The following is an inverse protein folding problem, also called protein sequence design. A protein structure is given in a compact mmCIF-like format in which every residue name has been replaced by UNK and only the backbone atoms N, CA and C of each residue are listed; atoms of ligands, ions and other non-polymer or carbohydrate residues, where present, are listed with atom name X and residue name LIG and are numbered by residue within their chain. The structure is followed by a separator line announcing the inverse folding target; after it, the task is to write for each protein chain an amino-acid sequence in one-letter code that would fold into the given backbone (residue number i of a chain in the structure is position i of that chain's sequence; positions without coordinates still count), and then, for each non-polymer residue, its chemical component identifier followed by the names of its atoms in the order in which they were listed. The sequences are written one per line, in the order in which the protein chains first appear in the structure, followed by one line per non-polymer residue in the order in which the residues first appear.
data_IF_785536572596
#
_entry.id   IF_785536572596
#
_cell.length_a   1.000
_cell.length_b   1.000
_cell.length_c   1.000
_cell.angle_alpha   90.00
_cell.angle_beta   90.00
_cell.angle_gamma   90.00
#
_symmetry.space_group_name_H-M   'P 1'
#
loop_
_entity.id
_entity.type
_entity.pdbx_description
1 polymer ?
#
# COMPACT_ATOMS: atom_id res chain seq x y z
N UNK A 1 20.94 -4.88 -18.74
CA UNK A 1 21.07 -6.16 -17.73
C UNK A 1 20.10 -7.40 -18.95
N UNK A 2 20.61 -8.07 -18.42
CA UNK A 2 20.26 -9.67 -19.19
C UNK A 2 18.83 -10.30 -19.16
N UNK A 3 17.49 -10.32 -19.96
CA UNK A 3 16.05 -10.09 -19.26
C UNK A 3 15.98 -11.39 -18.54
N UNK A 4 16.62 -12.54 -18.21
CA UNK A 4 16.66 -12.94 -17.54
C UNK A 4 17.11 -13.25 -15.86
N UNK A 5 17.64 -11.88 -15.85
CA UNK A 5 18.29 -11.28 -14.78
C UNK A 5 17.59 -10.58 -13.86
N UNK A 6 16.74 -9.93 -15.10
CA UNK A 6 16.07 -8.52 -14.47
C UNK A 6 14.59 -8.97 -14.21
N UNK A 7 13.96 -10.57 -14.98
CA UNK A 7 12.53 -11.50 -14.42
C UNK A 7 13.03 -11.93 -13.38
N UNK A 8 14.20 -12.17 -12.97
CA UNK A 8 14.64 -13.35 -11.72
C UNK A 8 14.48 -11.88 -10.44
N UNK A 9 15.09 -10.47 -10.77
CA UNK A 9 14.98 -9.82 -9.73
C UNK A 9 13.82 -9.45 -9.24
N UNK A 10 12.62 -8.81 -10.19
CA UNK A 10 11.48 -8.83 -10.22
C UNK A 10 10.89 -9.79 -9.24
N UNK A 11 11.15 -11.37 -9.45
CA UNK A 11 10.43 -12.36 -8.54
C UNK A 11 10.77 -12.42 -7.38
N UNK A 12 12.49 -11.82 -6.64
CA UNK A 12 13.07 -11.52 -5.90
C UNK A 12 12.04 -10.85 -5.30
N UNK A 13 12.26 -9.48 -5.66
CA UNK A 13 11.72 -8.26 -4.89
C UNK A 13 10.30 -8.59 -4.64
N UNK A 14 9.43 -9.23 -5.19
CA UNK A 14 8.25 -9.58 -4.84
C UNK A 14 7.52 -10.75 -4.10
N UNK A 15 8.93 -11.41 -4.07
CA UNK A 15 8.95 -12.10 -3.12
C UNK A 15 9.00 -11.33 -1.39
N UNK A 16 10.42 -10.74 -1.31
CA UNK A 16 11.09 -10.07 -0.31
C UNK A 16 10.03 -9.55 0.40
N UNK A 17 9.50 -8.11 -0.87
CA UNK A 17 8.29 -7.87 -0.45
C UNK A 17 7.02 -7.82 0.51
N UNK A 18 6.62 -9.48 0.05
CA UNK A 18 5.77 -10.08 0.74
C UNK A 18 5.60 -10.39 1.94
N UNK A 19 6.91 -11.13 2.36
CA UNK A 19 7.42 -11.69 3.14
C UNK A 19 7.86 -10.52 4.28
N UNK A 20 7.85 -9.26 3.95
CA UNK A 20 8.38 -7.91 4.66
C UNK A 20 6.74 -7.39 5.17
N UNK A 21 5.74 -7.44 4.24
CA UNK A 21 4.75 -7.34 4.64
C UNK A 21 3.84 -8.26 5.88
N UNK A 22 4.18 -9.51 6.03
CA UNK A 22 3.91 -10.27 6.85
C UNK A 22 4.25 -9.28 8.31
N UNK A 23 5.71 -9.06 8.12
CA UNK A 23 6.32 -8.66 9.45
C UNK A 23 5.83 -7.75 9.67
N UNK A 24 5.24 -6.58 8.58
CA UNK A 24 4.67 -4.86 9.18
C UNK A 24 2.87 -5.29 9.33
N UNK A 25 2.15 -6.42 9.35
CA UNK A 25 1.03 -6.72 9.59
C UNK A 25 1.02 -7.44 11.00
N UNK A 26 2.01 -7.57 11.17
CA UNK A 26 2.35 -8.95 12.54
C UNK A 26 2.61 -7.23 13.49
N UNK A 27 3.49 -6.68 13.47
CA UNK A 27 3.52 -4.89 14.20
C UNK A 27 2.77 -4.23 13.80
N UNK A 28 1.54 -4.47 13.06
CA UNK A 28 0.07 -3.50 12.84
C UNK A 28 -0.78 -4.24 13.98
N UNK A 29 -0.78 -5.48 14.20
CA UNK A 29 -1.44 -5.95 15.41
C UNK A 29 -0.75 -5.88 16.78
N UNK A 30 0.42 -5.22 16.70
CA UNK A 30 1.41 -5.07 17.95
C UNK A 30 1.53 -4.39 18.60
N UNK A 31 0.83 -2.75 17.92
CA UNK A 31 1.52 -1.41 17.63
C UNK A 31 1.61 -1.03 18.85
N UNK A 32 0.08 -0.97 19.48
CA UNK A 32 0.18 -0.22 21.21
C UNK A 32 0.79 -0.67 21.99
N UNK A 33 1.59 -1.83 21.85
CA UNK A 33 2.77 -2.75 22.88
C UNK A 33 4.13 -1.67 22.75
N UNK A 34 4.25 -1.87 20.82
CA UNK A 34 5.68 -1.42 20.59
C UNK A 34 5.78 -0.22 20.65
N UNK A 35 4.52 0.68 20.53
CA UNK A 35 4.57 2.26 20.64
C UNK A 35 5.01 3.10 22.31
N UNK A 36 4.20 1.94 22.84
CA UNK A 36 4.60 2.31 24.37
C UNK A 36 5.99 2.00 24.77
N UNK A 37 6.49 1.43 23.98
CA UNK A 37 7.63 0.61 24.63
C UNK A 37 9.07 1.66 23.71
N UNK A 38 8.62 1.70 22.50
CA UNK A 38 9.35 2.88 21.71
C UNK A 38 9.51 4.33 22.32
N UNK A 39 8.37 4.40 23.44
CA UNK A 39 7.76 5.62 23.85
C UNK A 39 7.59 6.76 22.46
N UNK A 40 6.89 6.11 21.44
CA UNK A 40 6.19 6.81 20.21
C UNK A 40 5.01 7.86 20.75
N UNK A 41 4.91 8.93 19.82
CA UNK A 41 3.96 10.36 19.83
C UNK A 41 2.97 8.98 19.05
N UNK A 42 1.52 8.68 19.77
CA UNK A 42 0.62 8.10 18.89
C UNK A 42 -0.30 9.47 18.67
N UNK A 43 -0.32 10.58 19.24
CA UNK A 43 -1.79 11.35 19.66
C UNK A 43 -2.10 11.95 18.13
N UNK A 44 -1.94 11.66 17.08
CA UNK A 44 -2.24 12.51 15.71
C UNK A 44 -3.45 10.60 15.12
N UNK A 45 -2.35 10.27 15.34
CA UNK A 45 -3.33 8.30 14.80
C UNK A 45 -4.36 8.07 16.02
N UNK A 46 -4.35 8.63 17.71
CA UNK A 46 -5.42 8.14 18.04
C UNK A 46 -6.22 9.30 17.83
N UNK A 47 -6.19 10.78 17.46
CA UNK A 47 -7.47 11.68 17.14
C UNK A 47 -7.93 10.80 15.81
N UNK A 48 -7.54 10.65 15.08
CA UNK A 48 -8.19 10.23 13.90
C UNK A 48 -9.14 8.47 14.12
N UNK A 49 -8.55 7.86 14.81
CA UNK A 49 -8.96 7.06 15.46
C UNK A 49 -10.24 7.45 16.30
N UNK A 50 -10.19 7.72 17.19
CA UNK A 50 -11.47 8.22 18.05
C UNK A 50 -12.49 9.14 17.49
N UNK A 51 -11.93 10.03 16.50
CA UNK A 51 -12.68 10.60 15.59
C UNK A 51 -13.72 9.94 14.64
N UNK A 52 -13.14 8.73 13.66
CA UNK A 52 -13.76 7.58 13.20
C UNK A 52 -14.61 6.98 14.33
N UNK A 53 -14.32 6.32 15.60
CA UNK A 53 -15.21 5.54 16.42
C UNK A 53 -15.99 6.29 16.78
N UNK A 54 -15.91 7.30 17.36
CA UNK A 54 -17.40 8.35 17.84
C UNK A 54 -18.23 8.68 16.49
N UNK A 55 -17.84 8.41 15.09
CA UNK A 55 -18.79 9.27 14.19
C UNK A 55 -19.55 7.35 13.64
N UNK A 56 -18.71 6.21 14.08
CA UNK A 56 -19.02 5.47 14.21
C UNK A 56 -20.42 4.75 14.91
N UNK A 57 -20.00 5.40 16.38
CA UNK A 57 -20.93 5.00 17.34
C UNK A 57 -21.99 6.23 17.25
N UNK A 58 -21.98 6.93 16.53
CA UNK A 58 -23.40 8.04 16.09
C UNK A 58 -23.93 7.75 15.32
N UNK A 59 -23.82 7.25 14.41
CA UNK A 59 -24.40 6.57 13.17
C UNK A 59 -24.96 5.00 12.95
N UNK A 60 -24.83 4.27 14.43
CA UNK A 60 -24.48 2.68 14.32
C UNK A 60 -26.40 2.50 14.31
N UNK A 61 -26.64 1.48 13.55
CA UNK A 61 -28.33 0.55 13.58
C UNK A 61 -27.60 -0.44 12.71
N UNK A 62 -28.97 -1.60 12.99
CA UNK A 62 -28.83 -2.80 13.01
C UNK A 62 -28.94 -2.63 11.28
N UNK A 63 -28.38 -3.67 10.46
CA UNK A 63 -28.51 -3.23 9.37
C UNK A 63 -29.55 -3.99 8.74
N UNK A 64 -30.29 -3.46 7.18
CA UNK A 64 -31.51 -4.34 7.06
C UNK A 64 -31.12 -4.75 5.43
N UNK A 65 -31.78 -5.82 4.43
CA UNK A 65 -31.31 -6.53 3.60
C UNK A 65 -30.62 -5.64 2.62
N UNK A 66 -31.70 -4.57 2.55
CA UNK A 66 -31.45 -3.12 1.78
C UNK A 66 -29.97 -2.37 1.73
N UNK A 67 -29.75 -2.25 3.29
CA UNK A 67 -28.68 -1.40 3.53
C UNK A 67 -27.22 -2.33 2.96
N UNK A 68 -27.28 -3.61 3.55
CA UNK A 68 -26.11 -4.72 3.15
C UNK A 68 -26.24 -4.53 2.07
N UNK A 69 -26.97 -4.77 0.71
CA UNK A 69 -27.33 -4.58 -1.10
C UNK A 69 -26.77 -3.29 -1.15
N UNK A 70 -27.44 -2.08 -0.66
CA UNK A 70 -26.78 -0.73 -0.64
C UNK A 70 -25.06 -0.66 -0.77
N UNK A 71 -24.81 -0.67 0.22
CA UNK A 71 -23.51 -1.36 0.76
C UNK A 71 -22.70 -1.74 -0.40
N UNK A 72 -23.15 -3.00 -0.82
CA UNK A 72 -22.60 -3.48 -1.66
C UNK A 72 -22.47 -3.07 -3.47
N UNK A 73 -23.66 -2.43 -3.65
CA UNK A 73 -23.94 -2.32 -4.65
C UNK A 73 -22.71 -0.70 -4.93
N UNK A 74 -22.55 0.07 -4.11
CA UNK A 74 -21.54 1.17 -3.95
C UNK A 74 -20.27 0.59 -3.96
N UNK A 75 -19.97 -0.26 -3.05
CA UNK A 75 -18.71 -1.19 -3.35
C UNK A 75 -18.26 -1.18 -4.40
N UNK A 76 -19.04 -2.16 -5.07
CA UNK A 76 -18.75 -2.77 -6.51
C UNK A 76 -18.45 -2.20 -7.73
N UNK A 77 -20.06 -1.02 -7.52
CA UNK A 77 -19.84 0.12 -7.94
C UNK A 77 -18.80 0.95 -8.55
N UNK A 78 -18.20 1.48 -7.24
CA UNK A 78 -16.94 2.52 -7.52
C UNK A 78 -16.25 1.69 -8.23
N UNK A 79 -15.97 -0.35 -7.37
CA UNK A 79 -14.50 -0.76 -7.84
C UNK A 79 -14.83 -1.06 -9.77
N UNK A 80 -16.32 -0.99 -9.93
CA UNK A 80 -16.34 -1.07 -11.90
C UNK A 80 -16.14 0.39 -12.42
N UNK A 81 -16.80 1.40 -11.92
CA UNK A 81 -16.20 2.41 -11.87
C UNK A 81 -14.60 2.71 -12.54
N UNK A 82 -13.64 2.25 -11.42
CA UNK A 82 -12.13 2.19 -11.44
C UNK A 82 -11.73 1.66 -12.71
N UNK A 83 -12.42 0.18 -12.55
CA UNK A 83 -12.01 -0.41 -14.09
C UNK A 83 -12.27 0.11 -15.46
N UNK A 84 -13.41 0.43 -15.61
CA UNK A 84 -13.67 1.03 -16.77
C UNK A 84 -12.73 2.54 -17.03
N UNK A 85 -12.39 3.41 -15.47
CA UNK A 85 -11.85 4.55 -15.74
C UNK A 85 -10.27 3.95 -16.11
N UNK A 86 -9.87 3.49 -15.52
CA UNK A 86 -8.57 2.60 -15.53
C UNK A 86 -8.03 1.74 -16.98
N UNK A 87 -9.12 1.40 -17.56
CA UNK A 87 -9.49 0.68 -19.26
C UNK A 87 -9.27 2.03 -20.23
N UNK A 88 -9.74 3.22 -19.77
CA UNK A 88 -9.89 4.31 -20.79
C UNK A 88 -8.58 5.27 -20.26
N UNK A 89 -8.05 5.40 -19.16
CA UNK A 89 -6.84 6.37 -19.33
C UNK A 89 -5.46 5.24 -19.14
N UNK A 90 -4.96 4.37 -19.24
CA UNK A 90 -3.99 3.43 -19.17
C UNK A 90 -3.42 3.56 -20.74
N UNK A 91 -4.35 3.36 -21.81
CA UNK A 91 -3.96 3.28 -23.39
C UNK A 91 -3.44 4.55 -23.15
N UNK A 92 -3.81 5.93 -22.61
CA UNK A 92 -3.43 7.03 -22.83
C UNK A 92 -2.37 7.39 -22.70
N UNK A 93 -1.79 6.90 -20.91
CA UNK A 93 -0.33 7.04 -20.27
C UNK A 93 0.52 6.30 -20.72
N UNK A 94 0.04 5.07 -21.45
CA UNK A 94 1.17 4.11 -22.20
C UNK A 94 1.48 4.83 -23.54
N UNK A 95 0.75 5.54 -24.20
CA UNK A 95 1.19 6.49 -25.43
C UNK A 95 2.14 7.72 -25.11
N UNK A 96 1.59 8.11 -23.82
CA UNK A 96 2.73 9.39 -23.30
C UNK A 96 3.75 8.95 -23.23
N UNK A 97 4.09 7.67 -22.55
CA UNK A 97 4.94 7.01 -22.04
C UNK A 97 6.36 6.94 -22.96
N UNK A 98 5.81 6.28 -24.38
CA UNK A 98 6.29 6.07 -25.76
C UNK A 98 7.34 7.61 -25.57
N UNK A 99 6.49 8.59 -25.51
CA UNK A 99 7.39 10.22 -25.34
C UNK A 99 7.80 10.64 -24.35
N UNK A 100 7.55 9.77 -23.38
CA UNK A 100 8.31 10.18 -21.85
C UNK A 100 8.34 9.15 -20.85
N UNK A 101 9.49 8.89 -20.95
CA UNK A 101 9.71 7.21 -20.38
C UNK A 101 9.43 7.36 -18.72
N UNK A 102 9.98 8.43 -18.21
CA UNK A 102 9.26 8.80 -16.69
C UNK A 102 8.32 8.13 -16.63
N UNK A 103 7.18 8.24 -17.11
CA UNK A 103 5.89 8.09 -16.90
C UNK A 103 5.20 6.44 -16.65
N UNK A 104 6.53 5.65 -17.45
CA UNK A 104 6.57 4.39 -16.83
C UNK A 104 6.73 3.79 -15.43
N UNK A 105 7.91 4.79 -15.30
CA UNK A 105 8.59 4.27 -14.28
C UNK A 105 8.22 4.54 -12.94
N UNK A 106 7.03 5.50 -12.63
CA UNK A 106 5.87 6.52 -11.88
C UNK A 106 4.80 5.16 -12.02
N UNK A 107 4.67 4.34 -12.90
CA UNK A 107 3.32 3.13 -12.56
C UNK A 107 2.52 3.89 -12.71
N UNK A 108 2.27 4.97 -13.63
CA UNK A 108 0.72 5.79 -14.51
C UNK A 108 0.52 5.01 -15.51
N UNK A 109 1.43 4.11 -15.97
CA UNK A 109 0.90 3.15 -16.84
C UNK A 109 0.55 1.64 -15.98
N UNK A 110 -0.06 1.71 -15.07
CA UNK A 110 -0.66 0.56 -14.24
C UNK A 110 -1.82 1.20 -14.29
N UNK A 111 -2.51 -0.10 -14.78
CA UNK A 111 -3.98 -0.21 -14.82
C UNK A 111 -4.83 -0.43 -13.19
N UNK A 112 -4.05 -1.15 -12.25
CA UNK A 112 -4.34 -1.55 -11.02
C UNK A 112 -3.81 -0.30 -9.98
N UNK A 113 -3.00 0.71 -10.64
CA UNK A 113 -2.92 1.91 -9.84
C UNK A 113 -4.41 2.85 -9.79
N UNK A 114 -4.69 3.19 -11.63
CA UNK A 114 -5.84 3.58 -11.72
C UNK A 114 -7.45 3.34 -10.97
N UNK A 115 -7.18 2.20 -11.12
CA UNK A 115 -8.21 1.47 -10.42
C UNK A 115 -8.40 1.96 -8.62
N UNK A 116 -7.23 1.77 -8.14
CA UNK A 116 -6.76 1.98 -6.70
C UNK A 116 -7.06 3.79 -6.75
N UNK A 117 -6.71 4.55 -7.17
CA UNK A 117 -6.98 5.84 -6.95
C UNK A 117 -8.44 6.23 -7.96
N UNK A 118 -8.72 6.16 -8.35
CA UNK A 118 -10.52 5.90 -9.21
C UNK A 118 -11.52 5.46 -8.09
N UNK A 119 -11.47 4.33 -7.41
CA UNK A 119 -11.93 4.11 -6.23
C UNK A 119 -11.82 4.71 -5.01
N UNK A 120 -10.89 5.00 -4.85
CA UNK A 120 -10.91 5.78 -3.45
C UNK A 120 -11.08 7.18 -3.62
N UNK A 121 -10.91 8.04 -4.63
CA UNK A 121 -11.32 8.97 -5.23
C UNK A 121 -13.31 9.27 -5.37
N UNK A 122 -13.71 8.31 -5.59
CA UNK A 122 -15.20 7.77 -6.00
C UNK A 122 -15.39 7.64 -4.31
N UNK A 123 -15.04 7.01 -3.45
CA UNK A 123 -15.35 6.51 -2.44
C UNK A 123 -15.52 8.21 -1.32
N UNK A 124 -13.82 9.01 -1.61
CA UNK A 124 -13.75 10.21 -0.97
C UNK A 124 -14.61 10.88 -1.28
N UNK A 125 -15.26 11.12 -2.50
CA UNK A 125 -16.39 12.00 -2.91
C UNK A 125 -17.97 11.68 -2.90
N UNK A 126 -17.88 10.03 -2.58
CA UNK A 126 -19.53 9.58 -1.60
C UNK A 126 -19.49 9.94 -0.32
N UNK A 127 -18.22 9.97 0.20
CA UNK A 127 -18.43 10.42 1.74
C UNK A 127 -18.64 11.58 2.02
N UNK A 128 -18.68 12.47 0.87
CA UNK A 128 -19.65 13.91 1.58
C UNK A 128 -21.12 13.49 1.20
N UNK A 129 -21.54 12.56 0.60
CA UNK A 129 -23.05 12.64 0.15
C UNK A 129 -23.58 11.59 1.45
N UNK A 130 -24.82 11.17 1.31
CA UNK A 130 -26.00 10.43 2.63
C UNK A 130 -25.06 9.12 2.63
N UNK A 131 -24.50 8.16 1.49
CA UNK A 131 -23.93 7.46 1.47
C UNK A 131 -22.48 7.21 2.92
N UNK A 132 -22.28 8.17 3.57
CA UNK A 132 -21.46 8.14 4.53
C UNK A 132 -21.66 7.15 5.61
N UNK A 133 -23.49 7.77 6.23
CA UNK A 133 -24.31 7.04 7.01
C UNK A 133 -24.24 5.47 6.76
N UNK A 134 -24.12 4.67 5.52
CA UNK A 134 -23.59 3.25 5.58
C UNK A 134 -22.57 3.08 6.52
N UNK A 135 -21.82 3.64 6.99
CA UNK A 135 -20.50 2.95 7.92
C UNK A 135 -21.40 2.84 9.52
N UNK A 136 -22.64 3.44 9.51
CA UNK A 136 -23.70 3.06 10.79
C UNK A 136 -24.13 1.43 10.11
N UNK A 137 -24.00 1.11 9.03
CA UNK A 137 -24.71 -0.27 8.77
C UNK A 137 -23.46 -1.21 8.62
N UNK A 138 -22.15 -0.87 9.22
CA UNK A 138 -21.21 -1.54 9.10
C UNK A 138 -20.49 -2.00 7.69
N UNK A 139 -19.94 -0.35 6.90
CA UNK A 139 -19.46 -0.61 5.75
C UNK A 139 -17.91 -0.77 5.80
N UNK A 140 -16.96 0.01 7.21
CA UNK A 140 -15.80 -0.53 7.48
C UNK A 140 -15.55 -2.14 7.71
N UNK A 141 -16.96 -2.65 8.51
CA UNK A 141 -16.58 -4.32 8.89
C UNK A 141 -16.86 -5.11 7.28
N UNK A 142 -17.59 -4.95 6.61
CA UNK A 142 -17.44 -5.15 5.62
C UNK A 142 -16.12 -4.97 4.74
N UNK A 143 -15.53 -3.69 4.15
CA UNK A 143 -14.31 -3.98 4.03
C UNK A 143 -13.01 -4.79 4.58
N UNK A 144 -13.55 -4.86 5.72
CA UNK A 144 -12.24 -5.92 6.44
C UNK A 144 -12.15 -6.90 5.94
N UNK A 145 -13.31 -7.48 5.86
CA UNK A 145 -13.81 -8.82 5.21
C UNK A 145 -13.05 -8.76 4.32
N UNK A 146 -13.71 -8.24 3.08
CA UNK A 146 -12.64 -7.82 1.81
C UNK A 146 -11.21 -7.92 1.51
N UNK A 147 -10.61 -7.04 2.71
CA UNK A 147 -9.56 -6.96 2.82
C UNK A 147 -8.55 -8.21 3.48
N UNK A 148 -9.10 -8.89 4.20
CA UNK A 148 -8.94 -10.61 4.72
C UNK A 148 -8.78 -11.48 3.50
N UNK A 149 -10.00 -11.49 2.58
CA UNK A 149 -9.85 -11.94 1.53
C UNK A 149 -8.40 -11.50 0.40
N UNK A 150 -8.54 -10.36 0.41
CA UNK A 150 -7.48 -9.67 -0.41
C UNK A 150 -6.14 -10.29 -0.33
N UNK A 151 -5.81 -10.32 1.94
CA UNK A 151 -4.10 -10.79 2.17
C UNK A 151 -3.99 -12.01 1.78
N UNK A 152 -5.37 -12.62 1.80
CA UNK A 152 -5.30 -14.06 1.72
C UNK A 152 -4.91 -14.29 -0.09
N UNK A 153 -5.17 -14.07 -0.97
CA UNK A 153 -4.73 -13.98 -2.16
C UNK A 153 -3.76 -13.54 -2.42
N UNK A 154 -2.95 -12.61 -2.02
CA UNK A 154 -1.66 -11.94 -2.31
C UNK A 154 -0.83 -13.04 -1.62
N UNK A 155 -1.15 -13.62 -0.21
CA UNK A 155 -0.45 -15.01 0.07
C UNK A 155 -0.37 -16.23 -0.58
N UNK A 156 -1.57 -15.93 -1.48
CA UNK A 156 -1.46 -17.79 -1.96
C UNK A 156 -0.90 -17.30 -3.51
N UNK A 157 -0.57 -15.84 -3.90
CA UNK A 157 0.05 -16.12 -4.95
C UNK A 157 1.83 -16.36 -5.22
N UNK A 158 2.19 -16.13 -3.38
CA UNK A 158 3.78 -16.43 -3.68
C UNK A 158 4.11 -17.69 -3.17
N UNK A 159 5.34 -17.75 -4.54
CA UNK A 159 5.99 -18.77 -4.55
C UNK A 159 7.15 -18.99 -4.08
N UNK A 160 7.14 -19.72 -2.33
CA UNK A 160 8.31 -19.77 -1.25
C UNK A 160 9.35 -20.79 -1.96
N UNK A 161 9.14 -21.67 -2.99
CA UNK A 161 9.99 -22.32 -3.44
C UNK A 161 10.83 -22.14 -4.38
N UNK A 162 10.72 -20.94 -4.97
CA UNK A 162 11.61 -19.92 -5.55
C UNK A 162 13.00 -19.48 -4.94
N UNK A 163 12.59 -19.36 -3.27
CA UNK A 163 13.98 -19.29 -2.89
C UNK A 163 15.26 -20.07 -3.23
N UNK A 164 14.45 -21.61 -3.19
CA UNK A 164 15.68 -22.73 -3.46
C UNK A 164 16.30 -22.46 -4.65
N UNK A 165 15.55 -22.15 -5.84
CA UNK A 165 15.79 -21.97 -7.20
C UNK A 165 17.31 -20.88 -7.59
N UNK A 166 17.00 -19.66 -6.79
CA UNK A 166 18.27 -18.56 -6.47
C UNK A 166 18.44 -18.21 -5.23
N UNK A 167 19.06 -18.94 -4.55
CA UNK A 167 19.43 -18.75 -2.70
C UNK A 167 20.35 -17.31 -2.96
N UNK A 168 21.23 -16.86 -4.01
CA UNK A 168 22.29 -16.19 -3.44
C UNK A 168 21.38 -14.41 -4.12
N UNK A 169 20.49 -14.66 -5.31
CA UNK A 169 19.51 -13.45 -5.22
C UNK A 169 19.04 -12.95 -4.29
N UNK A 170 18.39 -14.11 -3.48
CA UNK A 170 17.57 -14.09 -2.15
C UNK A 170 18.55 -13.63 -0.94
N UNK A 171 19.81 -13.38 -1.03
CA UNK A 171 20.71 -13.29 0.08
C UNK A 171 20.58 -11.92 -0.26
N UNK A 172 20.93 -11.65 -1.61
CA UNK A 172 20.94 -9.85 -1.72
C UNK A 172 19.65 -8.90 -1.38
N UNK A 173 18.45 -10.02 -1.88
CA UNK A 173 17.22 -9.07 -1.15
C UNK A 173 16.83 -9.10 -0.02
N UNK A 174 17.18 -9.73 0.79
CA UNK A 174 17.20 -9.84 2.35
C UNK A 174 18.23 -9.10 3.09
N UNK A 175 19.43 -8.77 2.62
CA UNK A 175 20.64 -8.00 2.88
C UNK A 175 19.84 -6.83 2.96
N UNK A 176 19.29 -6.18 1.83
CA UNK A 176 19.00 -4.93 1.55
C UNK A 176 17.79 -4.73 2.65
N UNK A 177 17.05 -5.70 2.79
CA UNK A 177 15.67 -5.35 3.25
C UNK A 177 15.76 -5.21 4.97
N UNK A 178 17.04 -5.98 5.47
CA UNK A 178 17.66 -5.51 6.58
C UNK A 178 18.37 -4.33 6.75
N UNK A 179 19.20 -3.80 5.86
CA UNK A 179 19.47 -2.36 5.53
C UNK A 179 18.74 -1.57 5.88
N UNK A 180 17.11 -1.35 4.88
CA UNK A 180 16.25 -0.65 4.72
C UNK A 180 15.00 -0.83 6.12
N UNK A 181 14.74 -1.95 7.00
CA UNK A 181 14.28 -2.31 8.02
C UNK A 181 14.94 -2.01 9.41
N UNK A 182 15.93 -2.03 9.10
CA UNK A 182 17.15 -1.39 10.28
C UNK A 182 17.25 -0.04 10.25
N UNK A 183 17.04 0.72 9.30
CA UNK A 183 17.41 2.12 8.83
C UNK A 183 15.91 2.57 9.47
N UNK A 184 14.62 2.31 8.82
CA UNK A 184 13.50 2.20 9.13
C UNK A 184 13.27 2.35 10.74
N UNK A 185 13.42 0.93 11.69
CA UNK A 185 13.33 1.18 12.73
C UNK A 185 14.25 2.03 13.63
N UNK A 186 15.55 2.19 13.16
CA UNK A 186 16.30 3.55 13.79
C UNK A 186 15.73 4.89 13.41
N UNK A 187 15.20 5.71 12.35
CA UNK A 187 14.61 6.94 12.23
C UNK A 187 13.59 6.65 12.64
N UNK A 188 12.69 5.56 13.06
CA UNK A 188 10.97 6.01 13.55
C UNK A 188 11.31 5.84 15.40
N UNK A 189 12.59 5.19 16.05
CA UNK A 189 13.13 5.39 17.18
C UNK A 189 13.19 6.77 17.47
N UNK A 190 14.40 7.07 16.40
CA UNK A 190 15.58 8.74 16.66
C UNK A 190 14.37 9.94 16.89
N UNK A 191 13.22 9.56 16.07
CA UNK A 191 12.09 10.77 15.90
C UNK A 191 10.82 10.41 16.64
N UNK A 192 10.91 9.34 17.36
CA UNK A 192 9.45 8.43 18.32
C UNK A 192 8.33 8.77 17.30
N UNK A 193 8.49 8.14 16.22
CA UNK A 193 7.24 7.59 15.09
C UNK A 193 6.90 6.63 15.85
N UNK A 194 5.53 6.53 15.63
CA UNK A 194 4.24 5.43 15.54
C UNK A 194 4.49 4.37 14.49
N UNK A 195 4.73 3.05 14.84
CA UNK A 195 4.35 2.38 13.96
C UNK A 195 3.82 2.32 12.78
N UNK A 196 2.90 3.08 13.04
CA UNK A 196 1.83 2.86 11.52
C UNK A 196 2.80 4.00 10.56
N UNK A 197 3.15 4.96 10.81
CA UNK A 197 4.00 5.74 9.71
C UNK A 197 5.18 4.88 9.67
N UNK A 198 5.70 4.43 10.23
CA UNK A 198 6.99 3.69 9.67
C UNK A 198 6.59 2.06 8.75
N UNK A 199 5.36 1.22 9.42
CA UNK A 199 5.02 0.22 8.67
C UNK A 199 4.49 0.73 7.11
N UNK A 200 3.51 1.61 7.15
CA UNK A 200 3.15 2.17 5.91
C UNK A 200 3.93 2.70 4.93
N UNK A 201 4.45 3.84 5.87
CA UNK A 201 5.39 4.11 5.00
C UNK A 201 6.69 3.28 4.26
N UNK A 202 7.00 2.31 5.33
CA UNK A 202 7.69 1.51 4.53
C UNK A 202 7.06 0.58 3.40
N UNK A 203 6.12 -0.03 3.70
CA UNK A 203 5.31 -0.48 2.54
C UNK A 203 4.79 0.92 1.40
N UNK A 204 4.80 1.89 1.33
CA UNK A 204 5.28 2.72 -0.12
C UNK A 204 5.79 2.47 -0.44
N UNK A 205 7.21 2.62 0.10
CA UNK A 205 8.40 2.28 -0.72
C UNK A 205 9.14 1.35 -1.47
N UNK A 206 8.12 -0.30 -0.65
CA UNK A 206 9.10 -1.50 -1.07
C UNK A 206 7.51 -2.14 -1.55
N UNK A 207 6.61 -2.08 -1.10
CA UNK A 207 5.36 -3.00 -1.62
C UNK A 207 4.33 -2.23 -2.87
N UNK A 208 4.89 -0.79 -2.74
CA UNK A 208 4.36 -0.35 -3.98
C UNK A 208 2.77 0.25 -3.81
N UNK A 209 1.73 0.54 -4.44
CA UNK A 209 0.37 0.99 -4.57
C UNK A 209 -0.91 0.17 -4.04
N UNK A 210 -0.47 -1.35 -4.59
CA UNK A 210 -1.61 -2.09 -3.20
C UNK A 210 -1.35 -2.53 -2.16
N UNK A 211 -0.06 -2.58 -1.77
CA UNK A 211 0.04 -3.18 -0.14
C UNK A 211 0.18 -2.21 0.77
N UNK A 212 0.68 -1.08 0.16
CA UNK A 212 0.68 0.27 1.51
C UNK A 212 -0.86 0.21 1.68
N UNK A 213 -2.01 0.43 1.01
CA UNK A 213 -3.32 0.97 1.57
C UNK A 213 -3.59 -0.31 2.64
N UNK A 214 -2.87 -1.93 1.74
CA UNK A 214 -3.46 -2.70 3.16
C UNK A 214 -2.74 -3.09 4.23
N UNK A 215 -1.68 -2.37 4.76
CA UNK A 215 -0.88 -2.20 5.69
C UNK A 215 -1.81 -0.84 6.62
N UNK A 216 -1.74 -0.09 5.90
CA UNK A 216 -2.93 0.90 6.89
C UNK A 216 -4.05 0.68 7.46
N UNK A 217 -5.04 -0.10 6.43
CA UNK A 217 -5.97 -0.78 6.80
C UNK A 217 -6.00 -1.82 7.92
N UNK A 218 -5.01 -2.53 8.07
CA UNK A 218 -4.73 -3.37 9.82
C UNK A 218 -4.38 -2.54 10.30
N UNK A 219 -3.99 -1.09 10.61
CA UNK A 219 -4.08 -0.42 11.42
C UNK A 219 -5.90 -0.20 12.50
N UNK A 220 -6.87 0.76 11.44
CA UNK A 220 -7.46 0.47 10.79
C UNK A 220 -8.77 0.88 9.33
N UNK A 221 -9.53 0.81 9.24
CA UNK A 221 -10.17 0.46 7.46
C UNK A 221 -9.85 2.00 6.83
N UNK A 222 -10.48 2.88 7.81
CA UNK A 222 -10.45 4.27 7.57
C UNK A 222 -9.37 4.78 7.69
N UNK A 223 -8.60 3.97 7.64
CA UNK A 223 -7.05 4.39 7.05
C UNK A 223 -6.34 4.21 5.42
N UNK A 224 -6.97 3.10 5.19
CA UNK A 224 -6.72 2.75 3.74
C UNK A 224 -6.26 4.14 2.20
N UNK A 225 -6.59 5.30 2.65
CA UNK A 225 -6.78 6.34 1.38
C UNK A 225 -5.47 7.30 1.80
N UNK A 226 -5.06 7.15 3.25
CA UNK A 226 -3.97 7.30 3.86
C UNK A 226 -2.55 6.60 2.67
N UNK A 227 -2.59 5.12 3.21
CA UNK A 227 -2.07 4.85 2.47
C UNK A 227 -2.15 4.66 0.69
N UNK A 228 -2.90 4.75 0.23
CA UNK A 228 -3.12 5.27 -1.28
C UNK A 228 -2.19 6.11 -1.55
N UNK A 229 -2.56 7.39 -0.73
CA UNK A 229 -1.66 8.93 -0.79
C UNK A 229 -0.39 8.38 -0.59
N UNK A 230 0.05 8.19 0.54
CA UNK A 230 1.70 7.81 1.00
C UNK A 230 2.32 6.97 -0.07
N UNK A 231 1.77 5.66 -0.58
CA UNK A 231 2.27 5.13 -2.25
C UNK A 231 2.64 5.95 -3.28
N UNK A 232 1.98 6.87 -3.72
CA UNK A 232 2.01 7.46 -4.81
C UNK A 232 3.21 8.47 -4.69
N UNK A 233 3.08 9.24 -3.42
CA UNK A 233 4.62 10.04 -3.06
C UNK A 233 5.43 9.20 -2.86
N UNK A 234 5.53 7.66 -2.41
CA UNK A 234 6.38 6.62 -2.09
C UNK A 234 7.09 6.74 -3.54
N UNK A 235 6.43 6.11 -4.61
CA UNK A 235 6.68 6.06 -6.36
C UNK A 235 7.45 7.04 -6.68
N UNK A 236 6.92 8.50 -6.80
CA UNK A 236 7.82 9.49 -7.03
C UNK A 236 8.93 9.76 -6.53
N UNK A 237 8.87 9.83 -4.77
CA UNK A 237 10.32 10.08 -4.68
C UNK A 237 11.40 8.67 -4.82
N UNK A 238 10.70 7.67 -5.14
CA UNK A 238 11.32 6.41 -4.96
C UNK A 238 12.14 6.35 -6.22
N UNK A 239 11.16 6.48 -7.76
CA UNK A 239 11.60 6.52 -8.83
C UNK A 239 12.63 7.21 -8.83
N UNK A 240 12.95 8.95 -8.35
CA UNK A 240 13.90 10.04 -8.34
C UNK A 240 15.45 9.79 -8.00
N UNK A 241 14.86 8.85 -6.86
CA UNK A 241 16.10 8.57 -5.73
C UNK A 241 16.68 7.25 -6.48
N UNK A 242 16.30 6.14 -7.23
CA UNK A 242 17.06 5.57 -7.89
C UNK A 242 17.41 5.65 -9.46
N UNK A 243 16.89 6.72 -9.94
CA UNK A 243 17.41 7.18 -10.93
C UNK A 243 18.92 7.95 -10.60
N UNK A 244 18.64 8.59 -9.33
CA UNK A 244 20.11 9.49 -9.06
C UNK A 244 21.34 8.35 -8.53
N UNK A 245 20.43 7.53 -7.82
CA UNK A 245 21.58 6.04 -7.41
C UNK A 245 22.43 5.75 -8.56
N UNK A 246 21.78 5.23 -9.58
CA UNK A 246 21.88 4.63 -11.06
C UNK A 246 22.84 5.74 -11.74
N UNK A 247 22.88 6.82 -11.40
CA UNK A 247 23.94 8.04 -11.80
C UNK A 247 25.00 7.91 -11.29
N UNK A 248 24.89 7.97 -9.49
CA UNK A 248 25.77 7.81 -8.82
C UNK A 248 26.91 6.26 -9.02
N UNK A 249 26.56 5.20 -9.41
CA UNK A 249 27.02 4.13 -9.76
C UNK A 249 27.56 4.05 -10.93
N UNK A 250 27.17 4.43 -11.91
CA UNK A 250 28.04 4.77 -13.66
C UNK A 250 28.85 4.97 -12.90
N UNK A 251 29.00 6.67 -12.29
CA UNK A 251 29.91 7.68 -12.25
C UNK A 251 31.21 6.54 -11.63
N UNK A 252 30.79 6.16 -10.57
CA UNK A 252 31.29 4.61 -9.35
C UNK A 252 32.38 3.64 -10.08
N UNK A 253 31.53 3.19 -11.62
CA UNK A 253 32.01 1.82 -12.33
C UNK A 253 32.69 2.48 -13.54
N UNK A 254 33.19 4.02 -13.67
CA UNK A 254 34.11 4.45 -14.28
C UNK A 254 32.99 4.55 -15.81
N UNK A 255 32.09 4.75 -15.83
CA UNK A 255 31.20 4.74 -17.10
C UNK A 255 31.12 6.20 -17.40
N UNK A 256 32.13 6.85 -17.96
CA UNK A 256 31.97 8.22 -18.41
C UNK A 256 32.57 8.17 -20.29
#
# INVERSE_FOLDING_TARGET
VGDQIFSAMIAVDVIVANVWMAFLLFFAANNRRIDQWTGADTSAIEHIRHKAEAYEAEVRRIPTLTDTMMLLAIGFGATALGHVGADLITPWMSQLANIHPWIEQISLTSSFFWIVVIATGVGLAVSFTRARELEGVGASRVGSVLLYVLIATIGMKMNILAIFKNPGLFLVGATWMVIHAGLMLLVAYLIKAPVFFMAVGSQANVGGAASAPVVASAFHPGLAPVGVLLAVVGYFLGTYCAWLTGIVLQLVAGGG
#
